data_IF_815258791587
#
_entry.id   IF_815258791587
#
_cell.length_a   1.000
_cell.length_b   1.000
_cell.length_c   1.000
_cell.angle_alpha   90.00
_cell.angle_beta   90.00
_cell.angle_gamma   90.00
#
_symmetry.space_group_name_H-M   'P 1'
#
loop_
_entity.id
_entity.type
_entity.pdbx_description
1 polymer ?
#
# COMPACT_ATOMS: atom_id res chain seq x y z
N UNK A 1 5.29 43.34 -19.69
CA UNK A 1 4.25 42.50 -19.64
C UNK A 1 4.39 41.51 -19.33
N UNK A 2 4.32 40.74 -18.09
CA UNK A 2 4.62 39.44 -17.38
C UNK A 2 4.05 38.98 -16.30
N UNK A 3 3.75 37.77 -15.62
CA UNK A 3 3.31 37.46 -14.46
C UNK A 3 2.03 37.13 -14.88
N UNK A 4 1.68 35.68 -14.85
CA UNK A 4 0.98 34.87 -14.17
C UNK A 4 1.11 33.21 -14.11
N UNK A 5 2.47 32.72 -14.68
CA UNK A 5 2.80 31.47 -14.88
C UNK A 5 3.14 30.25 -13.38
N UNK A 6 3.52 31.16 -12.66
CA UNK A 6 4.32 30.70 -11.73
C UNK A 6 3.23 30.29 -10.26
N UNK A 7 2.04 30.91 -10.25
CA UNK A 7 0.86 30.61 -8.75
C UNK A 7 -0.17 29.69 -8.95
N UNK A 8 -0.26 28.82 -10.00
CA UNK A 8 -1.32 27.58 -9.95
C UNK A 8 -0.60 26.44 -10.10
N UNK A 9 1.05 26.55 -10.61
CA UNK A 9 1.37 25.15 -9.84
C UNK A 9 1.95 25.04 -8.49
N UNK A 10 1.63 26.06 -7.58
CA UNK A 10 1.98 26.36 -5.96
C UNK A 10 0.63 25.82 -5.56
N UNK A 11 -0.48 26.11 -6.28
CA UNK A 11 -1.87 25.98 -5.14
C UNK A 11 -1.92 24.44 -5.88
N UNK A 12 -1.89 23.72 -6.41
CA UNK A 12 -1.93 22.13 -7.15
C UNK A 12 -1.25 21.46 -6.20
N UNK A 13 0.05 21.69 -5.72
CA UNK A 13 1.04 21.40 -4.60
C UNK A 13 0.58 20.90 -3.14
N UNK A 14 -0.25 22.37 -2.82
CA UNK A 14 -1.06 22.76 -1.56
C UNK A 14 -2.39 21.61 -1.32
N UNK A 15 -3.05 21.04 -2.27
CA UNK A 15 -4.06 20.11 -2.09
C UNK A 15 -3.66 18.66 -2.22
N UNK A 16 -2.71 18.14 -1.70
CA UNK A 16 -2.58 16.69 -1.40
C UNK A 16 -3.31 16.73 -0.34
N UNK A 17 -4.41 16.50 -0.50
CA UNK A 17 -5.31 15.60 0.84
C UNK A 17 -4.91 15.08 1.94
N UNK A 18 -4.81 15.34 3.12
CA UNK A 18 -4.17 14.55 4.19
C UNK A 18 -4.94 13.51 4.48
N UNK A 19 -6.54 12.96 3.38
CA UNK A 19 -6.96 11.86 3.21
C UNK A 19 -6.33 11.12 2.39
N UNK A 20 -5.70 11.43 1.38
CA UNK A 20 -4.53 10.37 0.36
C UNK A 20 -3.46 9.75 1.28
N UNK A 21 -2.69 10.24 2.12
CA UNK A 21 -1.30 9.74 2.75
C UNK A 21 -1.96 8.74 3.53
N UNK A 22 -1.13 7.66 2.95
CA UNK A 22 -0.44 5.86 4.04
C UNK A 22 0.04 6.25 4.86
N UNK A 23 -0.49 5.23 5.40
CA UNK A 23 0.12 4.90 7.23
C UNK A 23 1.04 3.64 6.99
N UNK A 24 1.75 4.31 6.86
CA UNK A 24 3.17 2.92 6.69
C UNK A 24 4.07 2.85 8.05
N UNK A 25 4.22 1.95 8.35
CA UNK A 25 5.09 1.04 9.53
C UNK A 25 6.46 0.88 9.40
N UNK A 26 6.28 0.42 8.36
CA UNK A 26 7.76 -0.36 7.92
C UNK A 26 7.79 -0.45 6.64
N UNK A 27 9.00 -1.10 5.87
CA UNK A 27 9.16 -1.67 4.46
C UNK A 27 10.18 -2.57 5.03
N UNK A 28 10.02 -4.10 3.88
CA UNK A 28 11.42 -4.76 3.75
C UNK A 28 11.32 -5.05 2.36
N UNK A 29 12.46 -4.57 2.29
CA UNK A 29 13.30 -4.95 0.77
C UNK A 29 13.69 -6.11 0.34
N UNK A 30 13.73 -6.71 -0.99
CA UNK A 30 13.81 -8.04 -1.38
C UNK A 30 13.26 -9.08 -0.78
N UNK A 31 12.16 -9.01 -0.06
CA UNK A 31 11.29 -9.44 0.19
C UNK A 31 10.63 -10.91 -0.30
N UNK A 32 10.87 -12.69 0.21
CA UNK A 32 10.76 -13.47 -0.83
C UNK A 32 9.54 -14.63 -0.21
N UNK A 33 9.02 -14.15 0.65
CA UNK A 33 7.97 -14.70 1.64
C UNK A 33 6.27 -14.24 1.69
N UNK A 34 6.15 -12.97 1.01
CA UNK A 34 5.16 -12.23 0.94
C UNK A 34 4.51 -11.82 -0.33
N UNK A 35 4.42 -13.57 -1.37
CA UNK A 35 3.84 -13.48 -2.65
C UNK A 35 5.24 -14.04 -3.42
N UNK A 36 5.26 -14.09 -4.87
CA UNK A 36 6.16 -14.64 -6.00
C UNK A 36 7.04 -13.56 -6.49
N UNK A 37 8.31 -14.05 -6.34
CA UNK A 37 9.16 -13.35 -6.46
C UNK A 37 9.84 -12.45 -5.65
N UNK A 38 10.52 -11.78 -5.94
CA UNK A 38 11.60 -10.77 -5.14
C UNK A 38 10.50 -9.33 -4.96
N UNK A 39 10.32 -9.07 -3.72
CA UNK A 39 9.23 -7.73 -3.42
C UNK A 39 9.52 -6.54 -2.88
N UNK A 40 8.95 -5.57 -3.03
CA UNK A 40 9.21 -4.82 -1.74
C UNK A 40 7.55 -4.64 -1.13
N UNK A 41 7.71 -5.49 0.34
CA UNK A 41 6.94 -5.37 0.82
C UNK A 41 6.89 -4.12 2.00
N UNK A 42 5.50 -3.90 2.00
CA UNK A 42 4.80 -2.67 2.67
C UNK A 42 4.39 -2.68 3.53
N UNK A 43 4.41 -2.50 4.75
CA UNK A 43 3.80 -2.62 6.22
C UNK A 43 3.19 -1.64 6.57
N UNK A 44 1.67 -1.59 6.59
CA UNK A 44 0.58 -0.66 6.89
C UNK A 44 0.44 -0.49 8.20
N UNK A 45 -0.30 0.54 8.65
CA UNK A 45 -0.72 0.49 10.15
C UNK A 45 -2.19 0.57 9.93
N UNK A 46 -2.39 -0.24 11.14
CA UNK A 46 -3.96 -0.36 11.17
C UNK A 46 -4.46 -1.98 11.27
N UNK A 47 -5.32 -2.69 11.92
CA UNK A 47 -5.52 -3.90 11.68
C UNK A 47 -7.23 -3.65 12.61
N UNK A 48 -7.89 -4.57 11.53
CA UNK A 48 -9.20 -4.60 12.70
C UNK A 48 -9.49 -6.07 13.01
N UNK A 49 -8.40 -6.84 12.95
CA UNK A 49 -8.32 -7.57 13.64
C UNK A 49 -6.84 -8.01 15.13
N UNK A 50 -7.22 -8.74 16.25
CA UNK A 50 -6.45 -8.74 17.27
C UNK A 50 -6.48 -10.39 17.13
N UNK A 51 -5.37 -11.30 16.39
CA UNK A 51 -4.99 -12.71 16.22
C UNK A 51 -4.12 -12.53 17.20
N UNK A 52 -4.32 -13.52 18.02
CA UNK A 52 -3.34 -14.45 19.13
C UNK A 52 -1.67 -14.43 18.58
N UNK A 53 -1.85 -14.49 17.65
CA UNK A 53 -0.81 -15.09 16.88
C UNK A 53 0.30 -13.71 15.68
N UNK A 54 0.19 -12.85 15.77
CA UNK A 54 -0.07 -11.97 15.24
C UNK A 54 1.75 -11.87 14.72
N UNK A 55 1.60 -12.45 13.87
CA UNK A 55 3.85 -11.68 13.55
C UNK A 55 3.83 -10.18 13.56
N UNK A 56 3.22 -9.26 13.40
CA UNK A 56 3.18 -8.05 13.25
C UNK A 56 2.51 -7.12 14.37
N UNK A 57 2.35 -7.17 15.93
CA UNK A 57 1.33 -6.74 16.72
C UNK A 57 1.31 -5.18 16.77
N UNK A 58 2.57 -4.70 16.64
CA UNK A 58 2.81 -3.38 16.68
C UNK A 58 2.22 -2.75 15.71
N UNK A 59 1.78 -3.47 14.61
CA UNK A 59 0.79 -2.94 13.46
C UNK A 59 -0.64 -3.05 13.43
N UNK A 60 -1.09 -3.16 14.67
CA UNK A 60 -2.45 -3.69 15.24
C UNK A 60 -2.87 -2.12 15.49
N UNK A 61 -2.61 -1.55 16.22
CA UNK A 61 -3.18 -0.49 16.77
C UNK A 61 -3.17 0.34 15.15
N UNK A 62 -4.65 1.28 14.97
CA UNK A 62 -4.67 2.11 13.60
C UNK A 62 -3.89 3.78 14.66
N UNK A 63 -3.47 3.95 15.95
CA UNK A 63 -2.98 5.27 16.64
C UNK A 63 -1.56 5.04 16.37
N UNK A 64 -1.02 3.53 16.36
CA UNK A 64 0.36 3.37 16.80
C UNK A 64 1.41 4.09 15.76
N UNK A 65 2.63 3.98 16.14
CA UNK A 65 3.96 4.34 15.34
C UNK A 65 3.80 4.37 14.18
N UNK A 66 3.66 5.32 12.93
CA UNK A 66 3.83 5.17 11.33
C UNK A 66 3.98 5.97 11.12
N UNK A 67 4.54 6.40 10.27
CA UNK A 67 4.86 7.32 9.40
C UNK A 67 4.02 7.49 7.98
N UNK A 68 3.40 8.85 7.84
CA UNK A 68 2.44 9.25 7.21
C UNK A 68 3.46 9.34 5.59
N UNK A 69 2.77 8.84 4.33
CA UNK A 69 3.82 8.55 3.16
C UNK A 69 2.54 8.82 2.62
N UNK A 70 3.48 10.04 1.49
CA UNK A 70 2.77 10.33 -0.18
C UNK A 70 2.62 9.02 -0.84
N UNK A 71 1.54 8.28 -2.11
CA UNK A 71 1.72 7.51 -2.75
C UNK A 71 2.63 7.65 -3.35
N UNK A 72 3.21 8.91 -3.95
CA UNK A 72 4.29 9.23 -4.72
C UNK A 72 5.68 8.75 -4.39
N UNK A 73 5.61 8.66 -2.97
CA UNK A 73 7.08 7.94 -2.69
C UNK A 73 7.28 6.93 -2.74
N UNK A 74 5.94 6.41 -2.07
CA UNK A 74 6.27 4.29 -2.06
C UNK A 74 6.49 4.36 -3.84
N UNK A 75 5.93 4.64 -4.61
CA UNK A 75 6.22 4.77 -6.21
C UNK A 75 7.02 4.71 -6.47
N UNK A 76 8.07 5.99 -5.97
CA UNK A 76 9.30 6.24 -6.69
C UNK A 76 10.29 5.11 -5.70
N UNK A 77 10.02 4.35 -4.17
CA UNK A 77 10.64 3.87 -4.14
C UNK A 77 10.36 1.99 -4.66
N UNK A 78 9.54 1.67 -5.22
CA UNK A 78 8.74 0.69 -6.20
C UNK A 78 9.79 0.81 -7.04
N UNK A 79 9.94 2.11 -7.99
CA UNK A 79 10.39 1.49 -9.46
C UNK A 79 11.79 1.76 -9.39
N UNK A 80 12.16 2.48 -8.10
CA UNK A 80 14.00 2.00 -7.74
C UNK A 80 14.31 0.81 -7.43
N UNK A 81 13.26 0.09 -7.35
CA UNK A 81 13.34 -1.73 -7.19
C UNK A 81 13.13 -2.51 -8.29
N UNK A 82 12.06 -2.10 -8.96
CA UNK A 82 11.97 -2.78 -10.43
C UNK A 82 13.35 -3.92 -11.13
N UNK A 83 14.20 -3.24 -10.99
CA UNK A 83 15.35 -4.05 -11.67
C UNK A 83 15.59 -5.22 -10.54
N UNK A 84 14.99 -5.64 -9.48
CA UNK A 84 15.37 -6.53 -8.92
C UNK A 84 14.25 -7.63 -8.79
N UNK A 85 12.50 -7.07 -9.01
CA UNK A 85 11.35 -8.14 -9.45
C UNK A 85 11.78 -9.30 -10.50
N UNK A 86 12.58 -9.03 -11.38
CA UNK A 86 12.25 -10.17 -12.35
C UNK A 86 10.99 -10.15 -12.92
N UNK A 87 10.71 -11.16 -13.35
CA UNK A 87 9.04 -11.34 -13.90
C UNK A 87 8.36 -12.05 -13.26
N UNK A 88 8.41 -12.14 -11.57
CA UNK A 88 7.45 -12.73 -10.88
C UNK A 88 7.52 -11.91 -9.75
N UNK A 89 8.25 -10.92 -9.61
CA UNK A 89 8.28 -10.02 -7.96
C UNK A 89 7.18 -8.69 -8.20
N UNK A 90 7.61 -7.94 -7.50
CA UNK A 90 6.84 -6.34 -7.35
C UNK A 90 6.63 -6.33 -5.86
N UNK A 91 5.56 -5.58 -5.94
CA UNK A 91 5.44 -4.73 -4.85
C UNK A 91 4.08 -5.67 -3.51
N UNK A 92 4.27 -5.92 -2.53
CA UNK A 92 3.02 -6.41 -1.94
C UNK A 92 3.02 -5.47 -0.76
N UNK A 93 1.45 -5.37 -0.35
CA UNK A 93 0.86 -4.51 0.85
C UNK A 93 0.49 -5.37 2.07
N UNK A 94 0.98 -5.18 3.16
CA UNK A 94 0.70 -5.82 4.23
C UNK A 94 0.93 -5.27 5.78
N UNK A 95 1.30 -5.89 6.48
CA UNK A 95 1.69 -5.26 7.65
C UNK A 95 0.18 -5.78 8.84
N UNK A 96 -0.93 -4.33 8.81
CA UNK A 96 -1.73 -4.55 9.56
C UNK A 96 -3.11 -5.11 8.96
N UNK A 97 -3.60 -4.37 8.18
CA UNK A 97 -4.77 -4.65 7.34
C UNK A 97 -4.49 -3.90 5.97
N UNK A 98 -4.10 -4.05 5.01
CA UNK A 98 -3.96 -3.18 3.53
C UNK A 98 -5.53 -2.40 3.32
N UNK A 99 -6.55 -3.55 3.65
CA UNK A 99 -8.04 -2.74 3.19
C UNK A 99 -8.37 -1.94 3.90
N UNK A 100 -7.70 -1.87 5.61
CA UNK A 100 -8.18 -0.94 6.73
C UNK A 100 -7.73 0.24 5.93
N UNK A 101 -6.75 0.54 4.84
CA UNK A 101 -6.52 2.02 4.20
C UNK A 101 -6.84 2.07 2.38
N UNK A 102 -8.17 0.93 2.33
CA UNK A 102 -8.12 0.57 0.52
C UNK A 102 -8.24 2.41 -0.43
N UNK A 103 -9.41 3.03 0.37
CA UNK A 103 -9.40 4.12 -0.12
C UNK A 103 -8.02 5.20 -0.43
N UNK A 104 -7.04 5.27 0.35
CA UNK A 104 -5.84 5.95 0.33
C UNK A 104 -4.38 4.97 -0.74
N UNK A 105 -4.61 3.85 -0.80
CA UNK A 105 -3.90 2.63 -1.67
C UNK A 105 -4.78 2.58 -2.76
N UNK A 106 -5.74 3.41 -3.35
CA UNK A 106 -6.59 3.38 -4.77
C UNK A 106 -5.51 3.69 -5.91
N UNK A 107 -5.21 5.46 -5.45
CA UNK A 107 -4.12 6.27 -6.18
C UNK A 107 -3.01 5.33 -6.91
N UNK A 108 -2.17 4.77 -5.60
CA UNK A 108 -1.18 4.31 -6.01
C UNK A 108 -1.03 3.46 -6.46
N UNK A 109 -2.25 1.91 -6.39
CA UNK A 109 -2.37 1.10 -7.19
C UNK A 109 -2.92 1.45 -8.71
N UNK A 110 -3.27 2.09 -8.88
CA UNK A 110 -3.18 2.80 -10.17
C UNK A 110 -1.68 3.77 -10.67
N UNK A 111 -1.05 4.12 -10.39
CA UNK A 111 0.48 4.05 -10.59
C UNK A 111 1.15 3.22 -10.80
N UNK A 112 1.53 1.91 -10.02
CA UNK A 112 1.83 1.03 -9.84
C UNK A 112 1.15 0.22 -11.07
N UNK A 113 0.22 0.18 -11.55
CA UNK A 113 -0.34 -0.88 -12.53
C UNK A 113 0.66 0.19 -14.07
N UNK A 114 0.59 1.74 -14.38
CA UNK A 114 1.32 2.35 -15.22
C UNK A 114 2.60 2.13 -14.77
N UNK A 115 3.50 2.01 -14.28
CA UNK A 115 4.67 1.59 -14.44
C UNK A 115 4.69 -0.18 -14.59
N UNK A 116 3.51 -0.73 -14.84
CA UNK A 116 4.03 -2.20 -14.99
C UNK A 116 4.21 -3.36 -13.61
N UNK A 117 4.53 -2.92 -12.95
CA UNK A 117 4.81 -2.94 -11.05
C UNK A 117 3.85 -4.42 -10.97
N UNK A 118 3.78 -5.91 -10.59
CA UNK A 118 2.76 -6.53 -9.70
C UNK A 118 2.54 -6.16 -8.63
N UNK A 119 1.24 -6.17 -8.10
CA UNK A 119 0.99 -5.81 -6.94
C UNK A 119 0.41 -7.21 -6.45
N UNK A 120 0.63 -7.41 -4.99
CA UNK A 120 0.16 -8.64 -3.75
C UNK A 120 -0.85 -7.26 -2.77
N UNK A 121 -1.63 -8.25 -2.33
CA UNK A 121 -2.29 -7.52 -1.48
C UNK A 121 -2.43 -8.81 -0.58
N UNK A 122 -1.59 -8.78 1.14
CA UNK A 122 -1.73 -9.71 1.82
C UNK A 122 -2.93 -9.50 2.80
N UNK A 123 -4.21 -10.06 3.30
CA UNK A 123 -5.41 -9.45 3.34
C UNK A 123 -6.02 -10.59 4.26
N UNK A 124 -6.44 -10.33 5.44
CA UNK A 124 -7.14 -10.95 6.70
C UNK A 124 -8.92 -11.30 5.95
N UNK A 125 -9.14 -10.72 5.02
CA UNK A 125 -10.78 -10.71 4.10
C UNK A 125 -11.95 -10.18 5.05
N UNK A 126 -11.42 -9.63 6.12
CA UNK A 126 -12.47 -9.13 7.62
C UNK A 126 -13.31 -7.70 6.63
N UNK A 127 -12.47 -6.89 6.12
CA UNK A 127 -13.35 -5.63 5.36
C UNK A 127 -14.02 -6.00 4.22
N UNK A 128 -15.22 -5.73 3.71
CA UNK A 128 -15.43 -5.23 2.26
C UNK A 128 -16.44 -4.30 2.31
N UNK A 129 -16.43 -3.30 1.42
CA UNK A 129 -17.27 -2.29 0.71
C UNK A 129 -16.59 -2.32 -0.75
N UNK A 130 -17.31 -0.99 -1.14
CA UNK A 130 -16.61 -0.13 -2.48
C UNK A 130 -15.28 -0.27 -3.13
N UNK A 131 -14.50 0.19 -1.79
CA UNK A 131 -13.41 0.73 -1.95
C UNK A 131 -12.50 0.03 -2.42
N UNK A 132 -12.54 -1.48 -1.24
CA UNK A 132 -11.90 -2.88 -1.07
C UNK A 132 -12.44 -3.54 -2.88
N UNK A 133 -13.35 -3.58 -2.97
CA UNK A 133 -13.69 -4.25 -4.50
C UNK A 133 -12.91 -3.30 -5.65
N UNK A 134 -12.85 -2.23 -5.40
CA UNK A 134 -11.99 -1.19 -6.30
C UNK A 134 -10.43 -1.43 -6.16
N UNK A 135 -9.81 -1.38 -5.03
CA UNK A 135 -9.00 -1.93 -4.50
C UNK A 135 -8.36 -3.22 -5.71
N UNK A 136 -9.21 -4.42 -5.18
CA UNK A 136 -8.72 -5.65 -5.31
C UNK A 136 -9.07 -5.73 -6.87
N UNK A 137 -9.60 -4.89 -7.72
CA UNK A 137 -9.83 -5.45 -9.20
C UNK A 137 -8.58 -4.12 -10.25
N UNK A 138 -7.63 -3.45 -9.25
CA UNK A 138 -5.83 -3.20 -9.65
C UNK A 138 -5.01 -4.44 -9.04
N UNK A 139 -5.63 -5.11 -8.17
CA UNK A 139 -4.59 -6.05 -7.75
C UNK A 139 -4.30 -7.16 -8.86
N UNK A 140 -2.89 -7.50 -8.65
CA UNK A 140 -2.79 -8.55 -9.72
C UNK A 140 -2.80 -10.14 -8.87
N UNK A 141 -2.41 -9.98 -7.72
CA UNK A 141 -3.10 -11.03 -6.54
C UNK A 141 -3.47 -10.83 -5.37
N UNK A 142 -3.87 -11.62 -4.54
CA UNK A 142 -4.36 -11.22 -3.23
C UNK A 142 -4.10 -12.52 -2.64
N UNK A 143 -3.13 -12.26 -1.75
CA UNK A 143 -3.54 -13.71 -0.57
C UNK A 143 -4.26 -13.25 0.73
N UNK A 144 -5.14 -14.76 0.91
CA UNK A 144 -6.53 -14.16 1.54
C UNK A 144 -5.74 -15.28 2.88
N UNK A 145 -5.33 -14.26 4.11
CA UNK A 145 -4.94 -15.24 4.79
C UNK A 145 -6.26 -15.81 6.10
N UNK A 146 -6.59 -16.70 5.88
CA UNK A 146 -8.18 -17.01 6.61
C UNK A 146 -7.63 -17.24 8.22
N UNK A 147 -8.53 -16.93 8.82
CA UNK A 147 -7.77 -17.05 10.44
C UNK A 147 -8.42 -17.88 10.99
N UNK A 148 -9.89 -18.29 10.54
CA UNK A 148 -10.78 -19.35 11.31
C UNK A 148 -11.83 -20.29 10.25
N UNK A 149 -12.34 -21.15 10.69
CA UNK A 149 -13.18 -22.10 10.06
C UNK A 149 -13.62 -22.81 11.15
N UNK A 150 -15.48 -22.26 10.92
CA UNK A 150 -16.18 -22.90 11.85
C UNK A 150 -17.15 -23.86 11.46
#
# INVERSE_FOLDING_TARGET
MSFSSLSWAANVFSLINIEQMIRVHSYESLGTYDGPGIRLVVFLQGCNFRCLYCANPDTIDAKGESKETAPEDILKMAVSQKPFFGKKGGITFSGGEPTFQAKALIPLFRMLKEEGIHICVDTNGGIWNEDVKELFSLADLVLLDVKEFN
#
